data_IF_832226679731
#
_entry.id   IF_832226679731
#
_cell.length_a   1.000
_cell.length_b   1.000
_cell.length_c   1.000
_cell.angle_alpha   90.00
_cell.angle_beta   90.00
_cell.angle_gamma   90.00
#
_symmetry.space_group_name_H-M   'P 1'
#
loop_
_entity.id
_entity.type
_entity.pdbx_description
1 polymer ?
#
# COMPACT_ATOMS: atom_id res chain seq x y z
N UNK A 1 -7.37 24.09 -17.06
CA UNK A 1 -6.68 23.94 -16.56
C UNK A 1 -6.29 22.16 -17.19
N UNK A 2 -5.55 21.63 -18.27
CA UNK A 2 -5.95 20.36 -17.89
C UNK A 2 -5.60 19.14 -17.20
N UNK A 3 -6.90 18.36 -16.96
CA UNK A 3 -7.04 17.47 -15.42
C UNK A 3 -5.70 16.36 -16.15
N UNK A 4 -5.31 16.51 -17.44
CA UNK A 4 -4.29 15.52 -17.44
C UNK A 4 -2.54 15.68 -16.67
N UNK A 5 -2.55 16.91 -16.79
CA UNK A 5 -1.53 17.68 -16.40
C UNK A 5 -0.77 17.26 -15.02
N UNK A 6 -1.78 17.15 -13.96
CA UNK A 6 -1.58 16.86 -12.65
C UNK A 6 -1.01 15.48 -12.28
N UNK A 7 -1.27 14.40 -13.50
CA UNK A 7 -1.26 13.41 -13.12
C UNK A 7 -0.12 12.87 -13.43
N UNK A 8 1.23 13.28 -14.54
CA UNK A 8 2.38 12.97 -15.00
C UNK A 8 3.11 13.64 -14.26
N UNK A 9 2.91 14.89 -13.48
CA UNK A 9 3.09 15.55 -12.43
C UNK A 9 3.31 14.31 -11.33
N UNK A 10 2.19 13.60 -10.89
CA UNK A 10 1.83 12.86 -9.21
C UNK A 10 2.98 10.88 -9.99
N UNK A 11 2.49 10.99 -11.27
CA UNK A 11 3.11 10.01 -10.99
C UNK A 11 4.62 9.88 -11.27
N UNK A 12 5.39 11.27 -11.56
CA UNK A 12 6.90 11.56 -11.72
C UNK A 12 7.20 11.42 -10.57
N UNK A 13 6.73 12.14 -9.64
CA UNK A 13 6.68 12.51 -8.45
C UNK A 13 6.96 11.14 -7.41
N UNK A 14 6.00 10.48 -7.58
CA UNK A 14 6.18 8.77 -7.24
C UNK A 14 6.87 7.99 -7.67
N UNK A 15 7.80 7.87 -8.85
CA UNK A 15 8.84 7.06 -9.86
C UNK A 15 10.19 8.07 -8.93
N UNK A 16 10.04 9.16 -8.91
CA UNK A 16 11.24 9.41 -7.99
C UNK A 16 11.27 9.37 -6.72
N UNK A 17 10.33 9.07 -5.79
CA UNK A 17 10.15 8.57 -4.58
C UNK A 17 10.32 6.63 -4.39
N UNK A 18 10.31 6.51 -5.29
CA UNK A 18 10.41 4.56 -5.58
C UNK A 18 11.88 4.75 -5.87
N UNK A 19 12.66 5.22 -6.40
CA UNK A 19 14.09 5.59 -7.19
C UNK A 19 15.00 5.91 -5.63
N UNK A 20 14.57 7.27 -5.10
CA UNK A 20 14.92 7.72 -3.87
C UNK A 20 15.06 6.43 -2.94
N UNK A 21 13.73 6.05 -2.46
CA UNK A 21 14.20 4.97 -1.46
C UNK A 21 14.92 3.64 -2.13
N UNK A 22 14.81 3.20 -3.11
CA UNK A 22 16.03 2.17 -4.04
C UNK A 22 17.18 3.07 -3.64
N UNK A 23 17.74 4.09 -3.83
CA UNK A 23 19.28 4.07 -3.79
C UNK A 23 19.18 4.19 -1.93
N UNK A 24 18.38 4.89 -1.30
CA UNK A 24 18.54 4.82 0.45
C UNK A 24 18.86 3.53 0.76
N UNK A 25 18.25 2.39 0.57
CA UNK A 25 18.10 1.36 0.70
C UNK A 25 19.11 0.52 0.48
N UNK A 26 19.87 0.36 -0.70
CA UNK A 26 20.71 0.22 -1.56
C UNK A 26 22.27 0.56 -1.16
N UNK A 27 22.23 2.07 -0.63
CA UNK A 27 23.35 2.72 -0.17
C UNK A 27 23.42 2.14 1.58
N UNK A 28 22.73 1.80 2.52
CA UNK A 28 22.72 1.42 3.39
C UNK A 28 23.13 -0.21 3.26
N UNK A 29 22.78 -0.73 2.57
CA UNK A 29 22.90 -2.39 2.42
C UNK A 29 24.24 -2.15 1.92
N UNK A 30 24.55 -1.26 1.25
CA UNK A 30 26.47 -1.41 0.53
C UNK A 30 27.63 -0.95 1.99
N UNK A 31 26.94 0.07 2.38
CA UNK A 31 27.79 0.85 3.65
C UNK A 31 27.91 -1.32 4.88
N UNK A 32 26.62 -1.62 4.87
CA UNK A 32 26.83 -2.52 5.78
C UNK A 32 27.67 -3.80 5.14
N UNK A 33 27.72 -3.94 3.83
CA UNK A 33 28.57 -4.87 3.26
C UNK A 33 29.74 -4.83 3.03
N UNK A 34 30.45 -3.38 3.05
CA UNK A 34 31.69 -3.02 2.93
C UNK A 34 31.96 -3.04 4.37
N UNK A 35 31.60 -3.13 5.60
CA UNK A 35 32.12 -3.48 6.81
C UNK A 35 32.30 -4.91 6.56
N UNK A 36 31.18 -5.51 6.28
CA UNK A 36 31.29 -6.96 6.51
C UNK A 36 32.94 -7.42 5.51
N UNK A 37 32.63 -6.96 3.96
CA UNK A 37 33.72 -7.50 2.90
C UNK A 37 35.03 -7.13 3.77
N UNK A 38 35.15 -6.10 4.38
CA UNK A 38 36.72 -5.39 5.09
C UNK A 38 36.75 -6.67 5.69
N UNK A 39 35.92 -7.12 7.27
CA UNK A 39 36.43 -8.12 8.50
C UNK A 39 36.45 -9.50 7.58
N UNK A 40 35.82 -9.88 6.74
CA UNK A 40 35.92 -11.14 6.65
C UNK A 40 36.44 -11.25 4.88
N UNK A 41 36.83 -10.39 4.68
CA UNK A 41 37.47 -10.26 2.90
C UNK A 41 38.79 -11.33 3.33
N UNK A 42 39.28 -11.75 2.60
CA UNK A 42 40.88 -12.93 2.75
C UNK A 42 41.69 -12.05 1.63
N UNK A 43 43.09 -10.93 2.05
CA UNK A 43 43.53 -10.38 1.18
C UNK A 43 43.36 -9.41 2.03
N UNK A 44 44.12 -7.96 1.13
CA UNK A 44 43.64 -6.56 1.64
C UNK A 44 41.92 -6.36 1.60
N UNK A 45 41.72 -5.70 2.92
CA UNK A 45 40.81 -5.91 3.74
C UNK A 45 39.73 -4.69 2.70
N UNK A 46 40.75 -3.30 2.49
CA UNK A 46 39.42 -2.71 1.72
C UNK A 46 39.32 -3.22 0.52
N UNK A 47 40.08 -4.35 -0.36
CA UNK A 47 39.53 -5.08 -1.34
C UNK A 47 37.82 -5.75 -1.17
N UNK A 48 38.18 -6.36 -0.11
CA UNK A 48 36.82 -7.20 0.16
C UNK A 48 35.54 -5.85 0.63
N UNK A 49 36.05 -5.19 1.21
CA UNK A 49 34.95 -4.17 0.91
C UNK A 49 34.64 -3.55 0.39
N UNK A 50 35.36 -3.31 -0.78
CA UNK A 50 34.74 -2.79 -2.14
C UNK A 50 34.09 -3.94 -2.92
N UNK A 51 34.09 -4.75 -3.00
CA UNK A 51 33.57 -6.06 -3.47
C UNK A 51 32.30 -6.56 -2.84
N UNK A 52 32.08 -6.08 -1.41
CA UNK A 52 30.84 -6.09 -0.63
C UNK A 52 30.35 -5.08 -1.25
N UNK A 53 30.54 -3.52 -1.70
CA UNK A 53 29.96 -2.57 -2.54
C UNK A 53 28.94 -3.26 -3.29
N UNK A 54 30.21 -3.78 -4.13
CA UNK A 54 29.83 -4.08 -5.72
C UNK A 54 28.86 -5.16 -5.34
N UNK A 55 28.93 -6.40 -4.69
CA UNK A 55 28.26 -7.10 -4.52
C UNK A 55 26.69 -6.92 -4.37
N UNK A 56 26.78 -6.04 -3.41
CA UNK A 56 25.25 -5.48 -2.64
C UNK A 56 24.73 -4.60 -3.65
N UNK A 57 25.51 -3.75 -4.52
CA UNK A 57 24.71 -2.84 -5.76
C UNK A 57 24.39 -3.93 -7.07
N UNK A 58 24.63 -4.99 -6.82
CA UNK A 58 23.95 -5.81 -8.22
C UNK A 58 22.83 -6.92 -7.73
N UNK A 59 22.74 -6.90 -6.40
CA UNK A 59 21.87 -7.96 -5.55
C UNK A 59 20.43 -7.29 -5.26
N UNK A 60 21.22 -5.69 -4.23
CA UNK A 60 19.80 -5.41 -4.09
C UNK A 60 19.13 -4.34 -5.08
N UNK A 61 19.84 -3.48 -5.86
CA UNK A 61 19.12 -2.89 -6.79
C UNK A 61 17.92 -3.02 -7.64
N UNK A 62 18.41 -4.89 -8.03
CA UNK A 62 17.27 -5.52 -8.51
C UNK A 62 15.79 -5.89 -8.01
N UNK A 63 16.60 -6.16 -6.68
CA UNK A 63 15.52 -6.66 -5.44
C UNK A 63 14.59 -6.07 -5.12
N UNK A 64 15.17 -4.68 -4.88
CA UNK A 64 14.06 -3.74 -4.39
C UNK A 64 13.70 -2.71 -5.19
N UNK A 65 13.65 -2.92 -6.53
CA UNK A 65 13.01 -2.32 -7.75
C UNK A 65 11.92 -3.18 -8.12
N UNK A 66 12.14 -4.97 -8.00
CA UNK A 66 11.20 -5.90 -8.26
C UNK A 66 10.07 -5.58 -7.44
N UNK A 67 10.27 -5.44 -5.80
CA UNK A 67 9.35 -5.22 -5.11
C UNK A 67 8.56 -3.71 -4.71
N UNK A 68 8.96 -2.89 -4.94
CA UNK A 68 8.57 -1.38 -4.59
C UNK A 68 8.10 -1.07 -6.31
N UNK A 69 8.58 -1.38 -7.11
CA UNK A 69 7.84 -1.25 -8.94
C UNK A 69 7.27 -2.22 -9.58
N UNK A 70 7.74 -3.52 -8.71
CA UNK A 70 7.13 -4.35 -9.84
C UNK A 70 5.67 -4.45 -9.99
N UNK A 71 4.93 -4.13 -8.97
CA UNK A 71 3.51 -3.94 -8.92
C UNK A 71 2.91 -3.55 -10.26
N UNK A 72 3.59 -2.85 -11.18
CA UNK A 72 3.80 -2.19 -12.93
C UNK A 72 3.71 -3.71 -14.06
N UNK A 73 4.43 -4.36 -13.49
CA UNK A 73 4.96 -5.56 -14.58
C UNK A 73 3.91 -6.40 -14.62
N UNK A 74 3.83 -6.50 -16.08
CA UNK A 74 2.66 -7.89 -16.02
C UNK A 74 2.88 -9.32 -15.51
N UNK A 75 3.97 -9.46 -15.65
CA UNK A 75 4.63 -10.58 -15.27
C UNK A 75 4.63 -11.28 -13.67
N UNK A 76 4.93 -10.27 -13.35
CA UNK A 76 4.60 -9.83 -11.53
C UNK A 76 3.16 -10.50 -11.04
N UNK A 77 2.34 -9.20 -12.19
CA UNK A 77 0.76 -9.42 -11.46
C UNK A 77 0.48 -11.05 -11.84
N UNK A 78 0.95 -11.75 -12.77
CA UNK A 78 0.02 -13.05 -13.30
C UNK A 78 0.84 -13.91 -12.20
N UNK A 79 1.91 -13.60 -11.57
CA UNK A 79 2.58 -14.74 -10.54
C UNK A 79 2.13 -14.51 -9.09
N UNK A 80 1.70 -13.28 -8.89
CA UNK A 80 0.59 -13.30 -7.63
C UNK A 80 -0.69 -13.79 -7.57
N UNK A 81 -1.34 -14.53 -8.52
CA UNK A 81 -2.48 -14.88 -8.50
C UNK A 81 -2.37 -16.45 -8.30
N UNK A 82 -1.06 -16.75 -8.43
CA UNK A 82 -0.40 -18.06 -7.65
C UNK A 82 -0.53 -18.34 -6.02
N UNK A 83 -1.07 -19.57 -5.80
CA UNK A 83 -0.71 -19.63 -4.25
C UNK A 83 0.16 -19.50 -3.62
N UNK A 84 0.05 -18.41 -2.01
CA UNK A 84 1.26 -18.07 -1.70
C UNK A 84 2.76 -18.75 -1.32
N UNK A 85 2.88 -20.26 -1.25
CA UNK A 85 4.20 -20.84 -1.44
C UNK A 85 4.92 -21.23 -2.95
N UNK A 86 3.97 -20.82 -3.80
CA UNK A 86 4.53 -20.57 -5.32
C UNK A 86 5.13 -19.29 -5.71
N UNK A 87 4.19 -18.48 -5.28
CA UNK A 87 5.20 -17.23 -5.52
C UNK A 87 6.44 -16.93 -3.89
N UNK A 88 6.05 -17.58 -3.23
CA UNK A 88 7.30 -17.30 -2.32
C UNK A 88 8.66 -18.08 -3.12
N UNK A 89 8.69 -19.53 -3.26
CA UNK A 89 9.63 -20.14 -4.13
C UNK A 89 9.92 -19.67 -4.98
N UNK A 90 9.12 -19.39 -5.86
CA UNK A 90 9.68 -18.32 -6.89
C UNK A 90 10.57 -17.38 -7.07
N UNK A 91 10.01 -16.38 -6.04
CA UNK A 91 10.70 -15.16 -5.26
C UNK A 91 12.06 -15.42 -4.82
N UNK A 92 12.50 -16.44 -4.02
CA UNK A 92 13.96 -17.29 -3.34
C UNK A 92 14.47 -18.05 -4.76
N UNK A 93 13.46 -19.19 -5.48
CA UNK A 93 14.83 -19.75 -6.71
C UNK A 93 15.40 -18.23 -7.60
N UNK A 94 14.57 -16.93 -8.21
CA UNK A 94 15.33 -15.82 -8.56
C UNK A 94 15.79 -15.26 -7.81
N UNK A 95 15.68 -14.79 -6.17
CA UNK A 95 16.92 -14.21 -5.92
C UNK A 95 18.05 -14.83 -5.46
N UNK A 96 18.08 -16.16 -5.24
CA UNK A 96 19.27 -17.09 -5.14
C UNK A 96 20.17 -16.98 -6.59
N UNK A 97 19.51 -17.10 -7.79
CA UNK A 97 20.29 -17.41 -8.86
C UNK A 97 20.70 -15.72 -9.28
N UNK A 98 19.86 -15.07 -8.57
CA UNK A 98 20.16 -13.53 -8.66
C UNK A 98 22.20 -13.16 -7.84
N UNK A 99 22.06 -13.93 -6.81
CA UNK A 99 23.17 -14.09 -6.31
C UNK A 99 24.01 -14.68 -6.59
N UNK A 100 24.00 -15.83 -7.10
CA UNK A 100 24.75 -16.56 -7.77
C UNK A 100 26.12 -15.72 -9.00
N UNK A 101 24.77 -15.07 -9.69
CA UNK A 101 25.06 -14.34 -10.98
C UNK A 101 26.02 -12.66 -10.63
N UNK A 102 25.35 -12.28 -9.32
CA UNK A 102 26.19 -11.37 -8.89
C UNK A 102 27.32 -11.50 -8.10
N UNK A 103 27.65 -12.51 -7.69
CA UNK A 103 28.73 -12.99 -6.86
C UNK A 103 29.68 -13.16 -7.68
N UNK A 104 29.73 -14.32 -8.92
CA UNK A 104 30.76 -14.76 -9.90
C UNK A 104 30.69 -13.16 -10.98
N UNK A 105 30.23 -12.21 -10.98
CA UNK A 105 30.23 -10.81 -11.87
C UNK A 105 30.99 -10.45 -11.20
N UNK A 106 31.31 -10.01 -9.68
CA UNK A 106 31.96 -8.95 -8.99
C UNK A 106 33.07 -9.57 -8.78
N UNK A 107 33.66 -11.12 -8.88
CA UNK A 107 34.64 -11.66 -8.33
C UNK A 107 35.66 -11.29 -10.12
N UNK A 108 34.76 -11.38 -10.96
CA UNK A 108 35.26 -11.40 -12.46
C UNK A 108 36.16 -9.98 -12.72
N UNK A 109 34.89 -9.16 -12.17
CA UNK A 109 35.14 -7.70 -12.57
C UNK A 109 36.52 -7.22 -11.66
N UNK A 110 36.61 -8.03 -10.22
CA UNK A 110 37.40 -7.93 -9.40
C UNK A 110 39.34 -8.81 -9.55
N UNK A 111 38.85 -9.67 -10.28
CA UNK A 111 39.91 -10.54 -10.99
C UNK A 111 41.27 -9.67 -11.43
N UNK A 112 41.45 -8.60 -12.00
CA UNK A 112 42.50 -8.25 -12.15
C UNK A 112 43.36 -7.15 -10.81
N UNK A 113 42.82 -6.94 -9.62
CA UNK A 113 43.21 -6.44 -8.94
C UNK A 113 43.46 -7.42 -7.43
N UNK A 114 42.40 -8.26 -7.65
CA UNK A 114 42.76 -9.63 -6.75
C UNK A 114 42.19 -11.28 -7.07
N UNK A 115 43.29 -11.64 -7.86
CA UNK A 115 42.53 -12.95 -8.11
C UNK A 115 41.97 -14.22 -7.35
N UNK A 116 41.21 -14.43 -7.92
CA UNK A 116 40.14 -15.20 -6.74
C UNK A 116 40.19 -16.10 -7.79
N UNK A 117 40.11 -17.79 -7.27
CA UNK A 117 39.27 -18.54 -8.26
C UNK A 117 38.18 -18.56 -8.70
N UNK A 118 37.26 -18.15 -9.76
CA UNK A 118 36.15 -18.72 -10.07
C UNK A 118 35.88 -20.11 -9.77
N UNK A 119 34.22 -20.12 -8.58
CA UNK A 119 34.25 -21.52 -8.38
C UNK A 119 33.60 -21.96 -6.93
N UNK A 120 33.17 -22.97 -7.13
CA UNK A 120 31.46 -22.99 -5.89
C UNK A 120 32.87 -23.58 -4.57
N UNK A 121 33.81 -22.46 -4.00
CA UNK A 121 34.34 -23.33 -2.50
C UNK A 121 33.02 -22.95 -1.07
N UNK A 122 33.85 -23.68 -0.47
CA UNK A 122 33.13 -24.21 0.89
C UNK A 122 32.39 -22.80 1.29
N UNK A 123 32.88 -21.57 1.59
CA UNK A 123 32.74 -20.31 1.87
C UNK A 123 31.22 -20.10 1.13
N UNK A 124 31.43 -20.09 -0.29
CA UNK A 124 30.42 -19.88 -1.23
C UNK A 124 28.88 -20.31 -0.80
N UNK A 125 28.79 -21.74 -0.47
CA UNK A 125 27.86 -22.85 -0.04
C UNK A 125 27.76 -22.18 1.29
N UNK A 126 28.31 -21.97 1.90
CA UNK A 126 28.21 -21.39 3.65
C UNK A 126 27.20 -19.74 2.96
N UNK A 127 27.46 -19.11 2.33
CA UNK A 127 26.81 -18.09 1.46
C UNK A 127 25.33 -18.24 0.93
N UNK A 128 25.52 -18.76 -0.03
CA UNK A 128 24.35 -19.39 -0.71
C UNK A 128 23.30 -19.79 0.54
N UNK A 129 23.75 -20.66 1.51
CA UNK A 129 22.38 -21.20 2.70
C UNK A 129 21.92 -19.96 3.02
N UNK A 130 23.11 -19.36 3.99
CA UNK A 130 22.46 -18.24 4.22
C UNK A 130 21.60 -17.02 3.50
N UNK A 131 22.06 -16.74 2.88
CA UNK A 131 21.15 -15.95 1.55
C UNK A 131 20.02 -16.46 1.58
N UNK A 132 19.52 -17.94 1.35
CA UNK A 132 18.63 -18.54 1.33
C UNK A 132 17.49 -18.44 2.69
N UNK A 133 17.95 -18.35 3.59
CA UNK A 133 17.14 -18.65 5.05
C UNK A 133 17.14 -17.54 5.41
N UNK A 134 17.77 -16.26 4.74
CA UNK A 134 17.59 -14.66 5.17
C UNK A 134 16.21 -14.55 4.16
N UNK A 135 16.69 -14.44 2.53
CA UNK A 135 15.77 -14.40 1.79
C UNK A 135 14.30 -14.78 2.27
N UNK A 136 14.63 -16.31 2.73
CA UNK A 136 13.07 -16.68 2.99
C UNK A 136 12.76 -16.38 4.41
N UNK A 137 13.18 -15.61 5.27
CA UNK A 137 12.41 -14.91 6.36
C UNK A 137 12.53 -13.63 6.02
N UNK A 138 12.48 -12.55 5.06
CA UNK A 138 12.40 -11.79 4.98
C UNK A 138 11.06 -11.12 3.88
N UNK A 139 11.16 -12.66 2.88
CA UNK A 139 9.89 -12.92 1.93
C UNK A 139 8.61 -12.83 2.80
N UNK A 140 8.66 -14.02 3.95
CA UNK A 140 8.11 -14.44 4.56
C UNK A 140 7.19 -13.41 5.72
N UNK A 141 8.20 -12.36 6.04
CA UNK A 141 7.51 -10.91 6.72
C UNK A 141 6.93 -10.19 6.07
N UNK A 142 7.46 -9.93 4.51
CA UNK A 142 7.06 -8.62 3.47
C UNK A 142 5.44 -9.77 3.36
N UNK A 143 5.23 -11.14 2.87
CA UNK A 143 4.20 -11.51 2.53
C UNK A 143 2.99 -11.13 3.74
N UNK A 144 3.53 -11.85 5.08
CA UNK A 144 2.73 -11.56 6.79
C UNK A 144 2.23 -10.29 6.17
N UNK A 145 3.51 -8.93 5.74
CA UNK A 145 2.78 -7.63 5.97
C UNK A 145 1.55 -7.27 4.84
N UNK A 146 1.48 -7.85 3.57
CA UNK A 146 0.64 -8.10 2.43
C UNK A 146 -0.79 -8.50 3.07
N UNK A 147 -0.61 -9.45 4.16
CA UNK A 147 -1.88 -10.18 4.16
C UNK A 147 -2.56 -9.29 5.52
N UNK A 148 -1.55 -8.80 6.39
CA UNK A 148 -2.07 -8.52 7.41
C UNK A 148 -2.79 -6.52 7.40
N UNK A 149 -1.50 -5.99 6.39
CA UNK A 149 -1.23 -4.77 6.23
C UNK A 149 -0.02 -3.82 6.84
N UNK A 150 0.99 -3.47 6.47
CA UNK A 150 2.01 -3.32 7.05
C UNK A 150 1.63 -2.30 7.72
N UNK A 151 0.81 -1.53 7.89
CA UNK A 151 0.73 -0.12 9.77
C UNK A 151 0.34 -1.33 10.32
N UNK A 152 -0.42 -2.66 10.47
CA UNK A 152 -1.45 -3.31 11.48
C UNK A 152 -0.03 -3.84 11.78
N UNK A 153 1.22 -4.51 11.06
CA UNK A 153 2.37 -5.78 11.14
C UNK A 153 3.13 -4.43 12.46
N UNK A 154 2.90 -3.25 11.78
CA UNK A 154 4.24 -2.50 12.67
C UNK A 154 3.19 -1.98 13.86
N UNK A 155 2.30 -1.88 13.99
CA UNK A 155 1.50 -1.31 15.31
C UNK A 155 1.44 -2.89 16.26
N UNK A 156 1.26 -3.75 15.85
CA UNK A 156 1.34 -5.23 16.41
C UNK A 156 3.10 -5.63 16.74
N UNK A 157 3.98 -5.32 15.90
CA UNK A 157 4.92 -5.64 16.59
C UNK A 157 5.65 -4.59 17.60
N UNK A 158 5.05 -3.22 17.39
CA UNK A 158 5.70 -2.14 18.26
C UNK A 158 4.63 -1.83 19.79
N UNK A 159 3.76 -3.03 19.51
CA UNK A 159 2.75 -3.17 20.85
C UNK A 159 1.98 -1.86 20.86
N UNK A 160 1.73 -1.31 19.50
CA UNK A 160 1.14 0.33 20.16
C UNK A 160 0.26 0.34 20.45
N UNK A 161 -0.96 -0.84 20.39
CA UNK A 161 -2.34 -0.84 20.59
C UNK A 161 -2.43 -2.15 21.71
N UNK A 162 -1.80 -2.27 22.30
CA UNK A 162 -1.96 -3.71 23.46
C UNK A 162 -2.58 -2.92 24.11
N UNK A 163 -2.20 -1.86 24.87
CA UNK A 163 -3.15 -1.04 25.93
C UNK A 163 -4.55 -0.07 25.45
N UNK A 164 -5.52 0.07 25.03
CA UNK A 164 -6.35 1.17 24.35
C UNK A 164 -6.12 2.41 24.44
N UNK A 165 -6.42 2.99 24.12
CA UNK A 165 -5.82 4.60 23.97
C UNK A 165 -7.11 5.49 23.03
N UNK A 166 -7.14 6.43 23.35
CA UNK A 166 -7.64 7.33 22.88
C UNK A 166 -7.31 8.41 21.08
N UNK A 167 -7.81 8.16 20.09
CA UNK A 167 -7.04 8.72 19.03
C UNK A 167 -8.17 9.45 18.51
N UNK A 168 -7.46 10.63 17.62
CA UNK A 168 -8.54 11.40 16.95
C UNK A 168 -7.92 10.88 14.95
N UNK A 169 -9.44 10.32 14.70
CA UNK A 169 -9.02 9.82 13.27
C UNK A 169 -10.07 10.39 12.26
N UNK A 170 -9.21 10.02 11.01
CA UNK A 170 -10.56 10.56 9.79
C UNK A 170 -10.76 9.22 9.36
N UNK A 171 -12.07 8.58 9.19
CA UNK A 171 -12.64 7.36 7.99
C UNK A 171 -12.88 7.79 6.55
N UNK A 172 -12.52 7.06 6.06
CA UNK A 172 -13.44 7.35 4.52
C UNK A 172 -13.85 5.77 4.15
N UNK A 173 -15.08 5.72 3.90
CA UNK A 173 -15.81 4.74 3.80
C UNK A 173 -16.31 4.91 2.10
N UNK A 174 -16.18 3.67 1.47
CA UNK A 174 -16.38 3.90 0.30
C UNK A 174 -16.77 2.38 -0.22
N UNK A 175 -17.81 2.80 -1.01
CA UNK A 175 -19.39 1.58 -1.16
C UNK A 175 -19.36 1.34 -3.00
N UNK A 176 -19.43 0.77 -3.09
CA UNK A 176 -19.76 0.32 -4.58
C UNK A 176 -21.30 0.39 -4.58
N UNK A 177 -21.57 1.71 -6.10
CA UNK A 177 -22.97 1.75 -6.20
C UNK A 177 -23.70 -0.18 -7.03
N UNK A 178 -25.07 -0.25 -6.40
CA UNK A 178 -25.89 -0.94 -7.10
C UNK A 178 -25.32 -2.11 -7.37
N UNK A 179 -24.26 -2.32 -6.17
CA UNK A 179 -23.51 -4.24 -5.95
C UNK A 179 -24.54 -5.19 -6.68
N UNK A 180 -25.84 -5.18 -5.47
CA UNK A 180 -26.26 -5.54 -5.35
C UNK A 180 -27.45 -6.68 -7.02
N UNK A 181 -27.31 -5.44 -7.91
CA UNK A 181 -27.81 -5.80 -9.01
C UNK A 181 -26.93 -5.61 -9.97
N UNK A 182 -25.32 -5.27 -9.85
CA UNK A 182 -24.11 -5.62 -10.19
C UNK A 182 -23.26 -7.38 -10.18
N UNK A 183 -24.24 -7.85 -9.02
CA UNK A 183 -23.95 -8.80 -8.51
C UNK A 183 -25.44 -10.34 -9.20
N UNK A 184 -26.46 -9.97 -9.36
CA UNK A 184 -26.84 -10.74 -9.99
C UNK A 184 -27.06 -10.58 -12.06
N UNK A 185 -26.09 -9.78 -12.37
CA UNK A 185 -26.19 -9.97 -13.27
C UNK A 185 -24.36 -10.84 -13.82
N UNK A 186 -23.95 -10.65 -13.38
CA UNK A 186 -22.13 -11.09 -13.42
C UNK A 186 -22.72 -12.56 -12.82
N UNK A 187 -21.49 -13.56 -12.67
CA UNK A 187 -21.61 -14.75 -12.16
C UNK A 187 -20.78 -14.46 -10.85
N UNK A 188 -20.95 -15.74 -9.84
CA UNK A 188 -19.95 -15.08 -8.59
C UNK A 188 -18.61 -14.92 -8.65
N UNK A 189 -18.17 -15.57 -9.72
CA UNK A 189 -16.51 -15.68 -9.86
C UNK A 189 -16.17 -14.17 -10.62
N UNK A 190 -16.77 -14.14 -11.30
CA UNK A 190 -17.15 -12.07 -12.30
C UNK A 190 -17.41 -11.10 -11.09
N UNK A 191 -17.66 -11.54 -10.55
CA UNK A 191 -18.63 -10.21 -9.67
C UNK A 191 -17.03 -10.12 -8.49
N UNK A 192 -16.27 -11.89 -7.77
CA UNK A 192 -15.82 -11.47 -7.05
C UNK A 192 -13.95 -11.08 -7.78
N UNK A 193 -13.95 -11.35 -9.00
CA UNK A 193 -13.22 -11.12 -9.55
C UNK A 193 -13.13 -8.82 -9.87
N UNK A 194 -14.35 -8.85 -9.95
CA UNK A 194 -15.13 -7.13 -10.30
C UNK A 194 -14.39 -6.80 -8.65
N UNK A 195 -14.79 -7.08 -7.59
CA UNK A 195 -14.59 -6.40 -6.26
C UNK A 195 -13.15 -6.54 -6.29
N UNK A 196 -12.31 -7.84 -6.61
CA UNK A 196 -10.68 -7.62 -6.35
C UNK A 196 -10.20 -6.39 -7.22
N UNK A 197 -10.65 -6.00 -8.59
CA UNK A 197 -9.90 -4.79 -9.05
C UNK A 197 -10.41 -3.66 -8.56
N UNK A 198 -11.65 -3.23 -8.04
CA UNK A 198 -12.08 -2.51 -7.41
C UNK A 198 -11.28 -1.78 -6.09
N UNK A 199 -11.30 -2.57 -4.86
CA UNK A 199 -10.47 -2.80 -4.00
C UNK A 199 -8.77 -2.44 -4.49
N UNK A 200 -8.41 -3.44 -5.56
CA UNK A 200 -6.97 -2.88 -5.68
C UNK A 200 -7.21 -1.50 -6.51
N UNK A 201 -7.70 -0.81 -7.02
CA UNK A 201 -8.06 0.58 -7.41
C UNK A 201 -8.06 1.60 -6.26
N UNK A 202 -8.98 0.90 -4.98
CA UNK A 202 -9.23 1.96 -3.71
C UNK A 202 -7.61 1.58 -2.99
N UNK A 203 -7.40 0.44 -2.86
CA UNK A 203 -5.75 0.30 -1.96
C UNK A 203 -4.89 1.07 -2.21
N UNK A 204 -4.67 1.69 -4.02
CA UNK A 204 -3.55 1.91 -4.85
C UNK A 204 -3.82 3.56 -4.30
N UNK A 205 -5.04 3.87 -4.58
CA UNK A 205 -5.43 5.32 -4.26
C UNK A 205 -4.95 5.36 -2.89
N UNK A 206 -5.41 4.43 -1.89
CA UNK A 206 -5.22 4.60 -0.25
C UNK A 206 -3.55 4.64 0.23
N UNK A 207 -3.12 4.35 -0.24
CA UNK A 207 -1.33 3.84 -0.47
C UNK A 207 -0.69 5.41 -0.82
N UNK A 208 -1.22 6.16 -1.79
CA UNK A 208 -0.37 6.91 -2.36
C UNK A 208 -0.89 8.62 -1.57
N UNK A 209 -1.96 8.19 -0.49
CA UNK A 209 -2.58 9.13 -0.19
C UNK A 209 -2.26 9.14 1.50
N UNK A 210 -1.35 7.60 2.08
CA UNK A 210 -0.98 7.53 3.12
C UNK A 210 -2.23 7.14 4.17
N UNK A 211 -3.37 6.60 3.56
CA UNK A 211 -4.15 5.62 4.53
C UNK A 211 -3.98 4.22 4.97
N UNK A 212 -4.17 4.02 6.22
CA UNK A 212 -4.31 2.64 6.51
C UNK A 212 -5.54 1.59 5.86
N UNK A 213 -5.83 0.63 5.57
CA UNK A 213 -6.87 -0.06 5.49
C UNK A 213 -7.32 -0.70 6.54
N UNK A 214 -8.49 -0.09 7.18
CA UNK A 214 -8.67 -1.09 8.09
C UNK A 214 -9.38 -2.12 7.62
N UNK A 215 -10.70 -2.21 7.10
CA UNK A 215 -11.41 -3.87 6.88
C UNK A 215 -12.10 -3.30 5.36
N UNK A 216 -12.48 -4.55 4.93
CA UNK A 216 -13.10 -4.35 3.59
C UNK A 216 -14.57 -5.15 3.82
N UNK A 217 -15.68 -4.53 3.74
CA UNK A 217 -17.05 -5.58 4.30
C UNK A 217 -18.10 -5.63 3.33
N UNK A 218 -18.28 -6.79 2.81
CA UNK A 218 -19.03 -7.09 1.09
C UNK A 218 -18.37 -6.37 0.26
N UNK A 219 -18.57 -5.10 -0.35
CA UNK A 219 -18.26 -4.40 -1.31
C UNK A 219 -18.06 -2.84 -0.99
N UNK A 220 -17.81 -2.43 0.55
CA UNK A 220 -17.54 -1.59 0.99
C UNK A 220 -16.03 -1.68 1.70
N UNK A 221 -15.42 -0.49 1.51
CA UNK A 221 -13.75 -0.34 2.13
C UNK A 221 -13.95 0.55 2.88
N UNK A 222 -13.19 0.47 3.84
CA UNK A 222 -12.95 1.15 5.44
C UNK A 222 -11.31 1.66 5.20
N UNK A 223 -11.37 3.11 4.97
CA UNK A 223 -9.86 3.59 5.16
C UNK A 223 -9.88 4.74 6.53
N UNK A 224 -8.71 4.72 6.48
CA UNK A 224 -8.56 5.30 7.90
C UNK A 224 -7.07 6.01 8.31
N UNK A 225 -6.92 7.20 8.73
CA UNK A 225 -5.57 8.03 8.93
C UNK A 225 -5.89 8.47 10.57
N UNK A 226 -4.47 8.84 11.10
CA UNK A 226 -4.78 9.74 12.61
C UNK A 226 -5.11 11.21 11.67
N UNK A 227 -5.66 12.20 12.79
CA UNK A 227 -6.09 13.56 11.93
C UNK A 227 -5.12 14.37 11.71
N UNK A 228 -4.05 14.69 12.33
CA UNK A 228 -3.02 15.02 11.77
C UNK A 228 -2.70 15.15 10.00
N UNK A 229 -2.40 13.39 10.27
CA UNK A 229 -1.87 12.99 8.52
C UNK A 229 -2.94 13.20 7.69
N UNK A 230 -4.52 13.29 7.85
CA UNK A 230 -5.57 12.90 6.47
C UNK A 230 -5.76 14.67 6.53
N UNK A 231 -5.55 15.56 7.65
CA UNK A 231 -5.57 16.86 7.22
C UNK A 231 -4.66 17.72 6.55
N UNK A 232 -3.58 17.10 6.42
CA UNK A 232 -2.58 17.66 6.07
C UNK A 232 -2.37 17.49 4.38
N UNK A 233 -2.20 18.42 3.80
CA UNK A 233 -2.71 18.52 1.98
C UNK A 233 -3.66 17.90 1.37
N UNK A 234 -5.00 18.15 2.39
CA UNK A 234 -6.41 17.77 2.62
C UNK A 234 -6.33 15.89 2.02
N UNK A 235 -5.29 15.28 2.48
CA UNK A 235 -4.90 13.95 2.24
C UNK A 235 -6.14 13.11 2.31
N UNK A 236 -6.92 12.73 2.82
CA UNK A 236 -8.24 12.03 2.96
C UNK A 236 -9.43 12.37 1.67
N UNK A 237 -9.65 13.97 1.77
CA UNK A 237 -10.28 14.23 0.91
C UNK A 237 -9.98 14.05 -0.45
N UNK A 238 -8.45 14.45 -1.34
CA UNK A 238 -8.00 13.80 -2.19
C UNK A 238 -8.09 12.50 -2.58
N UNK A 239 -8.03 11.35 -1.41
CA UNK A 239 -8.16 9.90 -1.50
C UNK A 239 -9.60 9.65 -2.34
N UNK A 240 -10.10 10.33 -1.76
CA UNK A 240 -11.34 9.94 -2.34
C UNK A 240 -11.73 10.17 -3.63
N UNK A 241 -10.99 11.43 -4.65
CA UNK A 241 -11.42 11.55 -5.86
C UNK A 241 -10.42 10.76 -6.68
N UNK A 242 -9.26 10.39 -6.05
CA UNK A 242 -7.87 9.50 -6.72
C UNK A 242 -8.42 8.10 -6.99
N UNK A 243 -9.54 7.86 -6.19
CA UNK A 243 -9.87 6.75 -6.66
C UNK A 243 -10.86 6.57 -7.51
N UNK A 244 -12.01 7.56 -7.83
CA UNK A 244 -12.54 7.61 -9.04
C UNK A 244 -11.57 7.89 -9.94
N UNK A 245 -10.74 8.50 -10.00
CA UNK A 245 -9.90 8.50 -11.40
C UNK A 245 -9.10 7.91 -11.88
N UNK A 246 -8.69 6.64 -10.71
CA UNK A 246 -7.97 5.37 -11.42
C UNK A 246 -9.29 4.41 -11.82
N UNK A 247 -9.90 4.42 -11.36
CA UNK A 247 -11.33 3.73 -11.87
C UNK A 247 -11.64 3.97 -13.70
N UNK A 248 -11.83 5.64 -13.60
CA UNK A 248 -11.76 6.47 -14.73
C UNK A 248 -10.54 5.45 -16.07
N UNK A 249 -9.31 6.04 -15.28
CA UNK A 249 -8.48 5.70 -15.95
C UNK A 249 -8.45 4.10 -16.62
N UNK A 250 -8.76 3.46 -16.11
CA UNK A 250 -9.38 1.58 -16.28
C UNK A 250 -10.28 1.06 -16.91
N UNK A 251 -11.42 2.43 -17.77
CA UNK A 251 -12.64 2.18 -17.73
C UNK A 251 -12.38 0.95 -19.16
N UNK A 252 -12.13 1.05 -20.42
CA UNK A 252 -11.51 0.08 -20.96
C UNK A 252 -11.35 -1.62 -20.14
N UNK A 253 -10.72 -1.25 -19.30
CA UNK A 253 -10.01 -3.01 -18.70
C UNK A 253 -11.27 -3.06 -18.06
N UNK A 254 -11.85 -2.68 -17.86
CA UNK A 254 -13.42 -2.66 -16.83
C UNK A 254 -14.43 -3.27 -17.77
N UNK A 255 -14.59 -2.63 -18.60
CA UNK A 255 -15.97 -2.74 -19.69
C UNK A 255 -14.94 -3.96 -20.04
N UNK A 256 -13.90 -4.36 -20.63
CA UNK A 256 -13.83 -5.31 -21.23
C UNK A 256 -14.02 -7.01 -20.45
N UNK A 257 -13.73 -6.57 -19.14
CA UNK A 257 -13.53 -7.92 -18.41
C UNK A 257 -14.74 -7.95 -18.00
N UNK A 258 -15.93 -7.22 -17.18
CA UNK A 258 -17.11 -7.01 -16.49
C UNK A 258 -18.15 -6.22 -16.84
N UNK A 259 -18.28 -5.61 -18.89
CA UNK A 259 -19.10 -5.34 -18.78
C UNK A 259 -19.49 -3.89 -18.40
N UNK A 260 -18.81 -3.63 -17.32
CA UNK A 260 -19.17 -2.63 -16.66
C UNK A 260 -18.35 -1.40 -15.66
N UNK A 261 -18.12 -0.33 -15.92
CA UNK A 261 -17.13 0.66 -15.22
C UNK A 261 -17.72 0.42 -13.47
N UNK A 262 -17.07 0.04 -12.48
CA UNK A 262 -18.18 1.02 -11.19
C UNK A 262 -17.71 1.86 -10.69
N UNK A 263 -19.17 2.00 -10.19
CA UNK A 263 -19.39 3.50 -9.47
C UNK A 263 -19.49 3.36 -8.12
N UNK A 264 -18.56 4.37 -7.48
CA UNK A 264 -19.08 4.38 -5.75
C UNK A 264 -19.21 5.13 -4.93
N UNK A 265 -19.92 5.59 -3.72
CA UNK A 265 -20.52 6.63 -3.13
C UNK A 265 -18.95 6.47 -1.66
N UNK A 266 -18.88 7.43 -1.51
CA UNK A 266 -18.01 7.66 -0.57
C UNK A 266 -18.37 9.11 0.82
N UNK A 267 -18.06 8.45 1.90
CA UNK A 267 -18.55 9.16 3.13
C UNK A 267 -17.38 9.43 3.73
N UNK A 268 -16.62 11.29 3.99
CA UNK A 268 -15.63 10.76 5.29
C UNK A 268 -16.06 11.87 6.59
N UNK A 269 -15.36 11.44 7.91
CA UNK A 269 -16.08 11.92 9.00
C UNK A 269 -14.38 11.77 10.06
N UNK A 270 -14.58 12.79 10.91
CA UNK A 270 -13.46 12.88 11.54
C UNK A 270 -14.05 12.80 13.09
N UNK A 271 -13.25 12.35 14.06
CA UNK A 271 -13.66 12.15 15.30
C UNK A 271 -12.57 10.93 16.32
N UNK A 272 -13.00 11.40 17.79
CA UNK A 272 -12.25 10.41 18.60
C UNK A 272 -12.55 8.94 18.60
N UNK A 273 -11.93 8.18 18.37
CA UNK A 273 -11.88 6.73 18.68
C UNK A 273 -11.17 6.51 20.04
N UNK A 274 -11.38 5.03 20.55
CA UNK A 274 -10.54 4.25 21.35
C UNK A 274 -10.18 3.25 20.29
N UNK A 275 -8.42 3.34 19.75
CA UNK A 275 -8.10 2.06 19.30
C UNK A 275 -7.31 0.88 20.16
N UNK A 276 -7.41 -0.47 20.23
CA UNK A 276 -7.00 -1.47 20.54
C UNK A 276 -6.97 -2.59 19.85
N UNK A 277 -5.95 -3.77 20.64
CA UNK A 277 -6.43 -4.70 20.43
C UNK A 277 -7.73 -5.65 20.94
N UNK A 278 -8.30 -6.61 20.28
CA UNK A 278 -9.71 -7.07 20.32
C UNK A 278 -9.46 -8.49 19.89
N UNK A 279 -10.05 -9.10 20.78
CA UNK A 279 -9.88 -10.86 20.05
C UNK A 279 -8.81 -11.57 20.94
N UNK A 280 -9.23 -12.75 20.94
CA UNK A 280 -8.15 -14.12 21.95
C UNK A 280 -7.59 -14.36 20.70
N UNK A 281 -8.24 -15.66 19.78
CA UNK A 281 -7.93 -16.17 18.95
C UNK A 281 -7.43 -15.86 17.61
N UNK A 282 -8.29 -14.55 17.45
CA UNK A 282 -7.70 -13.46 16.47
C UNK A 282 -7.81 -12.57 16.30
N UNK A 283 -6.74 -11.68 16.61
CA UNK A 283 -6.63 -10.59 17.15
C UNK A 283 -6.46 -9.49 15.92
N UNK A 284 -7.27 -8.19 15.97
CA UNK A 284 -7.46 -7.11 15.26
C UNK A 284 -7.32 -6.07 15.78
N UNK A 285 -6.39 -4.91 15.42
CA UNK A 285 -6.94 -3.32 15.95
C UNK A 285 -7.91 -2.82 15.47
N UNK A 286 -8.70 -2.73 16.73
CA UNK A 286 -10.40 -2.37 16.61
C UNK A 286 -10.63 -0.95 17.36
N UNK A 287 -11.59 -0.29 16.12
CA UNK A 287 -11.88 1.28 16.70
C UNK A 287 -12.90 1.48 16.98
N UNK A 288 -13.20 1.47 18.66
CA UNK A 288 -14.39 1.51 19.00
C UNK A 288 -14.66 3.13 19.41
N UNK A 289 -16.23 3.30 19.29
CA UNK A 289 -16.78 4.84 19.48
C UNK A 289 -17.36 5.13 18.17
N UNK A 290 -18.00 6.58 18.34
CA UNK A 290 -19.43 7.14 17.51
C UNK A 290 -19.07 7.43 16.06
N UNK A 291 -17.87 7.75 15.88
CA UNK A 291 -17.19 8.40 14.47
C UNK A 291 -16.95 7.46 13.68
N UNK A 292 -16.77 6.15 12.99
CA UNK A 292 -16.89 5.12 12.40
C UNK A 292 -18.89 5.04 12.02
N UNK A 293 -19.06 4.38 13.28
CA UNK A 293 -21.02 4.53 12.70
C UNK A 293 -21.77 6.03 12.10
N UNK A 294 -20.76 7.23 12.37
CA UNK A 294 -21.26 8.42 12.01
C UNK A 294 -20.59 8.52 10.29
N UNK A 295 -19.49 7.81 9.87
CA UNK A 295 -19.05 7.76 9.06
C UNK A 295 -20.35 6.98 8.04
N UNK A 296 -20.58 6.02 8.22
CA UNK A 296 -21.37 4.74 7.71
C UNK A 296 -23.10 5.61 7.28
N UNK A 297 -23.24 5.77 8.46
CA UNK A 297 -24.45 7.04 8.39
C UNK A 297 -24.76 8.05 7.89
N UNK A 298 -23.44 9.09 6.90
CA UNK A 298 -23.10 9.55 6.31
C UNK A 298 -23.25 9.30 5.06
N UNK A 299 -22.54 8.13 4.52
CA UNK A 299 -22.41 6.97 3.63
C UNK A 299 -23.63 6.93 3.27
N UNK A 300 -25.02 6.33 4.00
CA UNK A 300 -26.42 6.23 3.93
C UNK A 300 -27.17 7.58 3.12
N UNK A 301 -26.99 8.57 4.19
CA UNK A 301 -27.45 9.40 4.15
C UNK A 301 -27.04 10.49 2.23
N UNK A 302 -26.12 9.97 1.78
CA UNK A 302 -25.05 10.25 0.41
C UNK A 302 -26.41 10.12 -0.44
N UNK A 303 -27.07 8.63 -0.37
CA UNK A 303 -27.56 8.27 -1.36
C UNK A 303 -29.12 9.39 -1.58
N UNK A 304 -29.55 9.68 -0.42
CA UNK A 304 -30.66 10.70 -0.37
C UNK A 304 -30.49 11.88 -1.29
N UNK A 305 -29.13 12.10 -0.97
CA UNK A 305 -28.70 13.76 -1.70
C UNK A 305 -28.08 13.64 -3.09
N UNK A 306 -28.09 12.74 -3.51
CA UNK A 306 -27.67 11.91 -4.89
C UNK A 306 -26.71 12.40 -5.12
N UNK A 307 -25.64 12.54 -4.16
CA UNK A 307 -24.03 12.85 -3.86
C UNK A 307 -23.02 11.77 -4.13
N UNK A 308 -21.93 11.48 -4.78
CA UNK A 308 -21.32 10.26 -4.96
C UNK A 308 -19.94 10.59 -3.55
N UNK A 309 -19.77 11.66 -3.21
CA UNK A 309 -18.54 11.95 -2.21
C UNK A 309 -19.24 12.90 -1.00
N UNK A 310 -19.30 12.48 -0.05
CA UNK A 310 -19.59 13.56 1.36
C UNK A 310 -18.72 13.51 2.46
N UNK A 311 -18.75 15.16 3.05
CA UNK A 311 -17.94 14.70 4.00
C UNK A 311 -18.68 15.68 5.20
N UNK A 312 -18.52 15.48 6.69
CA UNK A 312 -18.83 16.13 7.86
C UNK A 312 -18.14 17.13 8.22
N UNK A 313 -19.08 18.43 8.22
CA UNK A 313 -18.88 19.68 8.29
C UNK A 313 -17.61 19.68 9.01
N UNK A 314 -17.61 19.30 10.69
CA UNK A 314 -16.50 18.58 11.62
C UNK A 314 -15.64 19.08 10.86
N UNK A 315 -14.68 17.41 9.50
CA UNK A 315 -13.85 18.01 9.10
C UNK A 315 -13.20 18.84 8.01
N UNK A 316 -14.62 18.94 7.49
CA UNK A 316 -14.47 20.10 6.35
C UNK A 316 -14.08 21.74 6.63
N UNK A 317 -14.28 21.90 7.88
CA UNK A 317 -14.41 23.14 8.41
C UNK A 317 -12.58 23.28 9.25
N UNK A 318 -11.86 21.67 9.36
CA UNK A 318 -10.49 21.46 9.62
C UNK A 318 -9.43 20.97 8.54
N UNK A 319 -10.16 21.04 7.10
CA UNK A 319 -9.41 21.05 5.97
C UNK A 319 -9.51 22.42 5.17
N UNK A 320 -8.31 22.41 4.24
CA UNK A 320 -8.22 23.19 3.44
C UNK A 320 -8.42 22.04 2.41
N UNK A 321 -9.32 22.81 1.53
CA UNK A 321 -9.91 21.92 0.23
C UNK A 321 -8.83 22.54 -1.04
N UNK A 322 -8.11 21.96 -1.83
CA UNK A 322 -7.87 22.92 -2.98
C UNK A 322 -8.81 23.22 -3.80
N UNK A 323 -8.31 24.46 -4.83
CA UNK A 323 -9.19 25.22 -5.42
C UNK A 323 -10.03 24.45 -6.26
N UNK A 324 -9.89 23.45 -6.94
CA UNK A 324 -10.42 22.47 -7.85
C UNK A 324 -11.77 21.93 -7.28
N UNK A 325 -11.88 22.26 -6.20
CA UNK A 325 -13.01 21.28 -5.10
C UNK A 325 -13.60 22.12 -4.66
N UNK A 326 -14.89 21.98 -4.56
CA UNK A 326 -16.05 22.74 -4.17
C UNK A 326 -17.08 22.34 -2.98
N UNK A 327 -16.97 23.25 -2.08
CA UNK A 327 -18.13 22.45 -0.87
C UNK A 327 -19.94 22.61 -1.69
N UNK A 328 -20.48 21.57 -2.01
CA UNK A 328 -22.29 21.97 -2.49
C UNK A 328 -22.67 22.55 -0.91
N UNK A 329 -24.15 22.43 -1.10
CA UNK A 329 -25.29 22.66 0.17
C UNK A 329 -24.68 21.89 0.76
N UNK A 330 -24.57 22.24 2.38
CA UNK A 330 -24.63 22.07 3.67
C UNK A 330 -26.42 20.96 3.71
N UNK A 331 -26.14 20.07 3.81
CA UNK A 331 -27.27 19.23 4.50
C UNK A 331 -27.29 18.58 6.23
N UNK A 332 -28.42 18.58 6.23
CA UNK A 332 -28.41 18.10 8.15
C UNK A 332 -28.81 17.08 8.17
N UNK A 333 -28.65 15.83 8.37
CA UNK A 333 -29.46 14.61 9.23
C UNK A 333 -29.68 13.96 10.13
N UNK A 334 -30.51 14.15 10.97
CA UNK A 334 -30.33 13.71 12.52
C UNK A 334 -30.34 11.73 12.44
N UNK A 335 -29.24 11.22 12.51
CA UNK A 335 -28.34 10.45 11.88
C UNK A 335 -28.92 9.10 13.56
N UNK A 336 -29.66 8.05 12.99
CA UNK A 336 -30.66 7.07 13.83
C UNK A 336 -29.32 6.76 14.82
N UNK A 337 -30.24 6.57 16.11
CA UNK A 337 -29.70 7.15 17.55
C UNK A 337 -28.23 8.18 18.11
N UNK A 338 -28.77 9.19 17.19
CA UNK A 338 -27.85 10.33 17.44
C UNK A 338 -29.44 11.40 17.93
N UNK A 339 -29.23 12.25 19.10
CA UNK A 339 -30.22 12.96 19.58
C UNK A 339 -29.75 14.78 18.61
N UNK A 340 -28.73 14.99 17.97
CA UNK A 340 -28.61 16.19 17.59
C UNK A 340 -28.25 16.00 15.60
N UNK A 341 -28.59 16.92 15.10
CA UNK A 341 -28.18 16.45 13.20
C UNK A 341 -26.53 16.62 12.90
N UNK A 342 -25.87 15.77 12.13
CA UNK A 342 -24.82 15.86 11.79
C UNK A 342 -24.43 17.10 10.60
N UNK A 343 -23.94 17.96 10.50
CA UNK A 343 -24.04 18.77 9.39
C UNK A 343 -22.90 18.15 8.66
N UNK A 344 -23.19 18.00 7.24
CA UNK A 344 -22.56 17.42 5.43
C UNK A 344 -22.63 18.23 4.86
N UNK A 345 -22.08 18.20 3.70
CA UNK A 345 -21.72 18.53 2.35
C UNK A 345 -21.29 17.44 1.66
N UNK A 346 -21.93 17.91 0.11
CA UNK A 346 -21.54 17.00 -1.13
C UNK A 346 -20.11 18.20 -1.45
N UNK A 347 -19.06 17.04 -1.84
CA UNK A 347 -17.89 17.58 -2.75
C UNK A 347 -18.10 17.19 -4.18
N UNK A 348 -17.34 18.31 -4.71
CA UNK A 348 -17.71 18.42 -6.29
C UNK A 348 -16.55 19.04 -6.65
N UNK A 349 -16.20 18.34 -7.71
CA UNK A 349 -15.19 19.41 -8.78
C UNK A 349 -15.89 20.73 -9.04
N UNK A 350 -15.03 21.88 -9.22
CA UNK A 350 -15.27 23.30 -9.54
C UNK A 350 -15.79 23.37 -10.34
#
# INVERSE_FOLDING_TARGET
>A
MDPTTGFEADDRARRQTEWRLTWVITGIVAAMSFVFGWIIGTGEPWMGGVQGILNSMLISVPIVRLELGGRRWGLVRTIREWPFWAVLLTKIAFYLVLIVAATELSRLVMSPLNPQELGFDRIFYQILVYAGIMSLLINAVIEVGRLLGFSVLRDLVTGRYHQPRREERVFLLIDMKSSTVVAERLDDLDYHGLLNAFFRDVTDAALDHGASIHKYVGDEAILTWRAEDALSQARCVLCAFAVRKRILSKSAEYERRFGLVPEYRAALHIGTVVAGEMGDLKREIAFVGDTLNTAARLLGASRELGSDIVASMTLLDRVELPPWLARGGVASTVLRGKQQPVPFAALRMA
#
